data_IF_435896179436
#
_entry.id   IF_435896179436
#
_cell.length_a   1.000
_cell.length_b   1.000
_cell.length_c   1.000
_cell.angle_alpha   90.00
_cell.angle_beta   90.00
_cell.angle_gamma   90.00
#
_symmetry.space_group_name_H-M   'P 1'
#
loop_
_entity.id
_entity.type
_entity.pdbx_description
1 polymer ?
#
# COMPACT_ATOMS: atom_id res chain seq x y z
N UNK A 1 32.19 0.62 18.87
CA UNK A 1 31.15 1.06 18.10
C UNK A 1 30.34 0.70 16.57
N UNK A 2 29.43 0.07 16.49
CA UNK A 2 29.05 -0.11 15.45
C UNK A 2 28.44 1.04 14.45
N UNK A 3 29.27 1.30 13.32
CA UNK A 3 28.13 2.55 12.74
C UNK A 3 27.01 2.07 12.48
N UNK A 4 26.04 3.28 12.48
CA UNK A 4 24.53 3.03 12.07
C UNK A 4 24.69 3.08 10.63
N UNK A 5 23.60 1.81 9.96
CA UNK A 5 23.08 1.50 9.00
C UNK A 5 21.88 1.66 8.61
N UNK A 6 21.70 2.03 7.36
CA UNK A 6 19.66 2.03 7.20
C UNK A 6 18.93 0.92 7.85
N UNK A 7 17.85 0.77 8.13
CA UNK A 7 17.13 -0.40 9.06
C UNK A 7 17.42 -1.43 7.86
N UNK A 8 16.82 -0.80 6.71
CA UNK A 8 16.03 -1.41 5.19
C UNK A 8 17.17 -2.94 4.85
N UNK A 9 18.53 -2.14 5.41
CA UNK A 9 20.04 -3.10 4.95
C UNK A 9 20.15 -4.16 5.99
N UNK A 10 19.69 -3.45 7.34
CA UNK A 10 20.43 -4.44 8.27
C UNK A 10 18.92 -5.13 8.74
N UNK A 11 17.76 -5.24 8.38
CA UNK A 11 16.34 -5.98 8.49
C UNK A 11 16.69 -7.04 7.10
N UNK A 12 17.36 -6.55 5.99
CA UNK A 12 16.93 -7.03 5.07
C UNK A 12 16.06 -7.11 4.18
N UNK A 13 15.40 -6.05 4.27
CA UNK A 13 14.49 -5.53 3.19
C UNK A 13 15.25 -4.91 1.88
N UNK A 14 15.86 -4.92 1.87
CA UNK A 14 16.24 -4.50 0.68
C UNK A 14 16.16 -5.57 -0.25
N UNK A 15 16.78 -6.79 0.20
CA UNK A 15 16.62 -8.47 -0.42
C UNK A 15 14.88 -8.23 -0.65
N UNK A 16 14.16 -8.39 0.34
CA UNK A 16 12.70 -8.50 0.22
C UNK A 16 11.95 -7.64 -0.70
N UNK A 17 12.07 -6.72 -1.27
CA UNK A 17 12.01 -5.93 -2.48
C UNK A 17 12.08 -6.42 -3.30
N UNK A 18 13.54 -6.57 -3.89
CA UNK A 18 13.67 -7.38 -5.19
C UNK A 18 12.94 -8.66 -5.48
N UNK A 19 12.76 -9.33 -4.36
CA UNK A 19 12.20 -10.59 -4.65
C UNK A 19 10.88 -9.97 -5.13
N UNK A 20 10.40 -9.50 -4.44
CA UNK A 20 8.73 -8.67 -4.79
C UNK A 20 8.50 -8.26 -6.32
N UNK A 21 9.69 -7.25 -6.61
CA UNK A 21 9.97 -6.89 -7.79
C UNK A 21 9.93 -7.45 -8.69
N UNK A 22 10.92 -8.89 -8.63
CA UNK A 22 10.92 -9.77 -9.94
C UNK A 22 9.57 -10.61 -9.83
N UNK A 23 8.97 -10.97 -8.84
CA UNK A 23 7.70 -11.71 -9.04
C UNK A 23 6.22 -10.83 -9.82
N UNK A 24 6.13 -9.79 -10.08
CA UNK A 24 5.61 -8.86 -10.67
C UNK A 24 6.14 -8.17 -11.94
N UNK A 25 5.44 -8.76 -13.18
CA UNK A 25 6.00 -8.18 -14.32
C UNK A 25 6.14 -6.68 -14.54
N UNK A 26 7.00 -6.20 -15.21
CA UNK A 26 5.86 -4.37 -15.95
C UNK A 26 4.72 -4.43 -16.27
N UNK A 27 4.81 -5.53 -17.44
CA UNK A 27 3.33 -5.18 -17.99
C UNK A 27 2.42 -5.86 -16.98
N UNK A 28 2.25 -6.89 -16.21
CA UNK A 28 1.06 -7.42 -15.13
C UNK A 28 1.35 -5.97 -14.21
N UNK A 29 2.38 -5.02 -13.91
CA UNK A 29 1.96 -3.76 -13.17
C UNK A 29 1.20 -2.92 -13.87
N UNK A 30 1.67 -2.56 -15.01
CA UNK A 30 1.13 -1.84 -15.60
C UNK A 30 -0.73 -1.88 -16.26
N UNK A 31 -1.36 -3.68 -16.68
CA UNK A 31 -2.42 -4.08 -16.40
C UNK A 31 -2.91 -3.64 -15.15
N UNK A 32 -2.52 -4.16 -14.34
CA UNK A 32 -3.29 -4.08 -12.82
C UNK A 32 -3.80 -2.60 -12.40
N UNK A 33 -2.69 -1.96 -12.27
CA UNK A 33 -2.54 -0.26 -12.38
C UNK A 33 -3.46 0.69 -12.99
N UNK A 34 -3.86 0.02 -14.04
CA UNK A 34 -5.55 0.60 -14.96
C UNK A 34 -6.93 0.24 -14.31
N UNK A 35 -6.64 -0.52 -13.48
CA UNK A 35 -8.24 -0.99 -13.17
C UNK A 35 -8.37 -0.99 -11.67
N UNK A 36 -7.41 -0.92 -10.53
CA UNK A 36 -7.09 -0.57 -9.32
C UNK A 36 -7.61 0.98 -9.12
N UNK A 37 -8.44 1.39 -8.28
CA UNK A 37 -8.17 2.67 -7.11
C UNK A 37 -7.79 2.16 -5.71
N UNK A 38 -6.70 2.24 -5.28
CA UNK A 38 -6.01 3.11 -5.87
C UNK A 38 -4.44 2.54 -6.60
N UNK A 39 -4.03 4.18 -6.64
CA UNK A 39 -2.96 4.07 -7.77
C UNK A 39 -1.79 3.53 -6.67
N UNK A 40 -0.66 2.66 -7.61
CA UNK A 40 -0.01 2.20 -6.80
C UNK A 40 1.10 2.72 -7.14
N UNK A 41 2.29 2.91 -6.31
CA UNK A 41 3.44 3.73 -5.85
C UNK A 41 4.57 3.04 -6.69
N UNK A 42 4.68 1.50 -6.50
CA UNK A 42 5.41 0.71 -7.42
C UNK A 42 5.03 -0.71 -6.80
N UNK A 43 5.93 -2.00 -7.90
CA UNK A 43 5.10 -3.57 -7.87
C UNK A 43 5.04 -3.97 -6.35
N UNK A 44 5.88 -3.15 -5.37
CA UNK A 44 5.30 -3.90 -3.63
C UNK A 44 4.48 -3.73 -3.50
N UNK A 45 4.14 -2.26 -3.52
CA UNK A 45 3.09 -1.80 -3.23
C UNK A 45 1.54 -2.45 -4.05
N UNK A 46 1.98 -3.13 -5.42
CA UNK A 46 0.75 -3.58 -5.63
C UNK A 46 0.33 -5.03 -4.95
N UNK A 47 2.00 -6.11 -5.01
CA UNK A 47 1.73 -7.11 -3.95
C UNK A 47 0.91 -7.10 -2.92
N UNK A 48 1.65 -6.27 -2.06
CA UNK A 48 0.92 -6.25 -1.05
C UNK A 48 -0.41 -6.44 -0.91
N UNK A 49 -1.06 -5.31 -1.77
CA UNK A 49 -2.45 -5.09 -1.76
C UNK A 49 -3.15 -6.71 -2.08
N UNK A 50 -2.38 -6.84 -3.32
CA UNK A 50 -2.70 -8.15 -3.52
C UNK A 50 -3.25 -9.36 -1.96
N UNK A 51 -1.83 -9.59 -1.81
CA UNK A 51 -2.04 -10.11 -0.32
C UNK A 51 -3.09 -9.62 0.63
N UNK A 52 -3.42 -8.40 0.79
CA UNK A 52 -4.55 -8.15 1.46
C UNK A 52 -5.62 -8.48 0.89
N UNK A 53 -6.07 -7.97 -0.61
CA UNK A 53 -7.51 -8.59 -0.60
C UNK A 53 -7.66 -9.99 -0.72
N UNK A 54 -6.32 -11.13 -0.42
CA UNK A 54 -6.67 -12.49 -0.44
C UNK A 54 -6.78 -12.54 0.88
N UNK A 55 -6.14 -11.89 2.24
CA UNK A 55 -6.32 -12.77 3.36
C UNK A 55 -7.50 -12.05 4.42
N UNK A 56 -7.77 -10.55 3.47
CA UNK A 56 -8.88 -10.06 4.55
C UNK A 56 -9.88 -9.66 3.96
N UNK A 57 -9.70 -9.29 2.15
CA UNK A 57 -11.00 -9.27 1.11
C UNK A 57 -10.94 -7.83 1.00
N UNK A 58 -11.91 -7.24 1.22
CA UNK A 58 -12.30 -5.83 0.54
C UNK A 58 -11.91 -4.65 1.58
N UNK A 59 -11.48 -3.75 0.71
CA UNK A 59 -11.50 -2.58 1.66
C UNK A 59 -12.75 -1.63 1.73
N UNK A 60 -12.66 -1.82 3.19
CA UNK A 60 -14.63 -0.99 4.18
C UNK A 60 -14.50 0.32 3.31
N UNK A 61 -15.43 0.84 2.99
CA UNK A 61 -16.50 1.89 2.64
C UNK A 61 -16.40 2.82 3.45
N UNK A 62 -16.70 4.26 3.40
CA UNK A 62 -16.87 4.87 4.33
C UNK A 62 -18.16 4.39 5.08
N UNK A 63 -18.16 4.83 6.26
CA UNK A 63 -19.46 4.74 7.40
C UNK A 63 -20.88 6.00 6.67
N UNK A 64 -21.62 6.22 7.82
CA UNK A 64 -22.22 7.45 7.82
C UNK A 64 -21.48 8.65 8.60
N UNK A 65 -20.53 8.76 9.45
CA UNK A 65 -19.59 9.98 9.63
C UNK A 65 -18.24 9.65 9.61
N UNK A 66 -18.08 8.98 8.30
CA UNK A 66 -16.65 9.11 7.65
C UNK A 66 -17.11 9.67 6.03
N UNK A 67 -15.63 10.15 5.61
CA UNK A 67 -14.99 10.35 4.15
C UNK A 67 -14.35 9.71 3.73
N UNK A 68 -14.76 9.12 2.52
CA UNK A 68 -13.86 8.04 1.86
C UNK A 68 -12.03 8.67 1.90
N UNK A 69 -11.58 7.73 1.83
CA UNK A 69 -10.22 7.97 1.03
C UNK A 69 -9.83 8.51 -0.29
N UNK A 70 -8.71 9.33 -0.15
CA UNK A 70 -8.81 9.69 -1.77
C UNK A 70 -7.78 9.03 -2.80
N UNK A 71 -6.90 7.95 -1.74
CA UNK A 71 -6.21 7.02 -2.36
C UNK A 71 -6.77 5.54 -2.54
N UNK A 72 -7.11 5.16 -1.18
CA UNK A 72 -7.90 3.78 -1.17
C UNK A 72 -9.17 3.59 -1.22
N UNK A 73 -9.83 4.65 -1.19
CA UNK A 73 -11.70 4.38 -0.91
C UNK A 73 -11.86 3.93 0.82
N UNK A 74 -10.84 4.00 1.69
CA UNK A 74 -11.37 3.93 3.13
C UNK A 74 -11.67 4.23 3.87
N UNK A 75 -13.07 4.56 4.78
CA UNK A 75 -13.58 5.24 5.79
C UNK A 75 -12.69 5.98 6.02
N UNK A 76 -12.77 7.04 6.44
CA UNK A 76 -11.90 8.01 7.06
C UNK A 76 -12.84 9.21 8.36
N UNK A 77 -12.65 9.17 9.43
CA UNK A 77 -13.24 9.65 10.58
C UNK A 77 -13.12 10.84 10.34
N UNK A 78 -14.06 12.30 9.89
CA UNK A 78 -14.01 13.60 9.83
C UNK A 78 -13.05 14.07 10.77
N UNK A 79 -12.11 15.21 10.43
CA UNK A 79 -11.04 15.66 11.31
C UNK A 79 -9.93 14.75 11.31
N UNK A 80 -9.88 13.51 10.58
CA UNK A 80 -8.53 12.64 10.11
C UNK A 80 -7.83 12.74 9.60
N UNK A 81 -6.41 12.96 10.38
CA UNK A 81 -5.22 13.40 8.95
C UNK A 81 -4.21 12.61 8.41
N UNK A 82 -4.56 11.23 8.51
CA UNK A 82 -4.81 9.89 7.50
C UNK A 82 -5.33 8.69 7.91
N UNK A 83 -5.28 8.07 6.26
CA UNK A 83 -6.04 6.66 6.63
C UNK A 83 -5.42 5.72 7.35
N UNK A 84 -6.38 4.74 8.15
CA UNK A 84 -5.52 3.36 8.68
C UNK A 84 -5.32 2.21 8.05
N UNK A 85 -6.08 2.60 7.05
CA UNK A 85 -6.04 1.60 5.80
C UNK A 85 -4.64 1.61 5.13
N UNK A 86 -4.54 2.48 3.95
CA UNK A 86 -3.43 2.76 3.58
C UNK A 86 -2.01 3.95 3.69
N UNK A 87 -2.28 4.49 5.07
CA UNK A 87 -1.38 5.25 5.71
C UNK A 87 -1.49 6.68 4.94
N UNK A 88 -2.48 7.37 3.80
CA UNK A 88 -2.40 8.18 2.82
C UNK A 88 -2.72 9.26 3.88
N UNK A 89 -1.93 10.36 3.60
CA UNK A 89 -2.25 11.73 4.33
C UNK A 89 -3.25 12.28 3.91
N UNK A 90 -3.79 13.35 4.62
CA UNK A 90 -5.19 13.97 3.97
C UNK A 90 -4.47 15.56 4.60
N UNK A 91 -4.18 16.20 3.62
CA UNK A 91 -4.00 17.33 3.83
C UNK A 91 -5.58 18.81 4.50
#
# INVERSE_FOLDING_TARGET
WQKKRPLEEGSGMTKLREIITEKVSDEEFAEKTKFYFPRFMNKEHLYYYEVYLDVVGEIPGPKVDEVPCPFCGAGIRKGGKHCKICGGVME
#
